data_IF_967940368767
#
_entry.id   IF_967940368767
#
_cell.length_a   1.000
_cell.length_b   1.000
_cell.length_c   1.000
_cell.angle_alpha   90.00
_cell.angle_beta   90.00
_cell.angle_gamma   90.00
#
_symmetry.space_group_name_H-M   'P 1'
#
loop_
_entity.id
_entity.type
_entity.pdbx_description
1 polymer ?
#
# COMPACT_ATOMS: atom_id res chain seq x y z
N UNK A 1 -7.68 -14.38 -6.09
CA UNK A 1 -8.35 -13.58 -4.97
C UNK A 1 -9.88 -13.77 -5.59
N UNK A 2 -11.31 -13.76 -5.11
CA UNK A 2 -12.20 -13.57 -5.08
C UNK A 2 -12.42 -11.88 -6.11
N UNK A 3 -12.92 -11.80 -7.02
CA UNK A 3 -13.60 -10.82 -7.59
C UNK A 3 -14.97 -10.83 -7.69
N UNK A 4 -16.02 -10.31 -6.53
CA UNK A 4 -17.18 -10.11 -6.46
C UNK A 4 -17.60 -8.98 -6.97
N UNK A 5 -19.07 -9.14 -7.84
CA UNK A 5 -20.01 -7.96 -8.31
C UNK A 5 -20.34 -6.76 -7.01
N UNK A 6 -20.13 -5.65 -7.80
CA UNK A 6 -20.28 -4.59 -6.99
C UNK A 6 -20.91 -4.44 -5.79
N UNK A 7 -22.39 -4.35 -6.02
CA UNK A 7 -23.37 -4.83 -5.21
C UNK A 7 -23.25 -5.98 -4.18
N UNK A 8 -22.92 -7.18 -4.61
CA UNK A 8 -22.18 -8.25 -3.57
C UNK A 8 -21.24 -7.61 -2.51
N UNK A 9 -20.27 -6.91 -2.73
CA UNK A 9 -19.28 -6.48 -2.21
C UNK A 9 -19.68 -6.23 -1.04
N UNK A 10 -20.52 -4.43 -1.62
CA UNK A 10 -21.52 -3.15 -0.84
C UNK A 10 -22.31 -3.97 0.55
N UNK A 11 -22.40 -4.83 -0.25
CA UNK A 11 -23.79 -5.77 1.01
C UNK A 11 -23.05 -6.64 2.02
N UNK A 12 -21.98 -7.00 1.27
CA UNK A 12 -21.01 -7.62 2.49
C UNK A 12 -20.38 -6.95 3.79
N UNK A 13 -20.14 -5.24 2.87
CA UNK A 13 -19.15 -4.27 3.94
C UNK A 13 -20.00 -4.14 4.73
N UNK A 14 -21.36 -3.64 4.07
CA UNK A 14 -22.36 -3.06 5.15
C UNK A 14 -22.80 -4.32 6.07
N UNK A 15 -22.76 -5.33 6.08
CA UNK A 15 -23.24 -6.74 6.67
C UNK A 15 -22.47 -6.36 7.91
N UNK A 16 -20.96 -6.85 7.65
CA UNK A 16 -20.06 -6.56 8.21
C UNK A 16 -19.68 -5.42 9.31
N UNK A 17 -20.33 -4.24 8.57
CA UNK A 17 -20.09 -2.60 9.31
C UNK A 17 -21.12 -2.70 10.22
N UNK A 18 -22.44 -3.39 10.52
CA UNK A 18 -23.32 -3.58 11.45
C UNK A 18 -23.31 -3.88 12.39
N UNK A 19 -22.30 -5.17 12.35
CA UNK A 19 -21.74 -6.76 13.34
C UNK A 19 -20.86 -5.83 14.08
N UNK A 20 -19.96 -4.88 13.70
CA UNK A 20 -18.97 -3.98 14.49
C UNK A 20 -19.25 -3.56 15.83
N UNK A 21 -18.54 -3.94 16.38
CA UNK A 21 -18.38 -3.27 18.25
C UNK A 21 -18.23 -2.08 18.28
N UNK A 22 -18.33 -0.98 19.15
CA UNK A 22 -18.18 -0.13 19.42
C UNK A 22 -16.61 0.48 19.09
N UNK A 23 -15.68 -0.84 19.24
CA UNK A 23 -14.32 -0.09 20.07
C UNK A 23 -13.27 -1.28 19.02
N UNK A 24 -14.59 -1.79 17.74
CA UNK A 24 -13.88 -2.66 16.37
C UNK A 24 -13.67 -1.77 15.37
N UNK A 25 -12.23 -1.84 14.61
CA UNK A 25 -12.10 -1.87 13.28
C UNK A 25 -12.12 -2.30 12.44
N UNK A 26 -12.93 -1.33 11.12
CA UNK A 26 -12.88 -2.39 9.77
C UNK A 26 -11.80 -2.45 8.81
N UNK A 27 -10.99 -3.59 8.64
CA UNK A 27 -9.98 -3.53 7.42
C UNK A 27 -10.71 -4.40 6.82
N UNK A 28 -9.79 -3.41 5.63
CA UNK A 28 -10.74 -3.64 4.07
C UNK A 28 -8.94 -3.61 3.37
N UNK A 29 -8.76 -5.24 2.41
CA UNK A 29 -8.01 -5.30 1.89
C UNK A 29 -7.99 -5.73 0.12
N UNK A 30 -8.02 -4.62 -0.63
CA UNK A 30 -8.56 -4.53 -1.77
C UNK A 30 -7.39 -4.48 -2.82
N UNK A 31 -7.00 -5.89 -3.95
CA UNK A 31 -6.60 -5.90 -4.78
C UNK A 31 -6.95 -5.85 -5.98
N UNK A 32 -6.72 -5.70 -6.97
CA UNK A 32 -7.50 -5.36 -8.42
C UNK A 32 -6.80 -4.37 -9.42
N UNK A 33 -7.57 -4.31 -10.88
CA UNK A 33 -6.67 -3.59 -11.45
C UNK A 33 -7.53 -2.28 -11.40
N UNK A 34 -6.96 -1.15 -11.69
CA UNK A 34 -7.16 0.18 -11.92
C UNK A 34 -8.40 0.62 -12.61
N UNK A 35 -9.11 1.03 -12.21
CA UNK A 35 -10.20 2.09 -13.43
C UNK A 35 -9.58 3.27 -13.32
N UNK A 36 -9.88 4.32 -15.01
CA UNK A 36 -9.43 5.46 -15.29
C UNK A 36 -10.49 6.25 -14.59
N UNK A 37 -10.19 7.46 -13.95
CA UNK A 37 -10.89 8.37 -13.42
C UNK A 37 -11.79 9.21 -14.28
N UNK A 38 -12.60 9.66 -13.90
CA UNK A 38 -14.06 9.70 -14.78
C UNK A 38 -13.86 11.43 -15.00
N UNK A 39 -13.58 12.21 -13.91
CA UNK A 39 -13.65 13.10 -12.98
C UNK A 39 -12.40 13.95 -14.21
N UNK A 40 -12.17 15.18 -14.40
CA UNK A 40 -11.57 16.55 -14.17
C UNK A 40 -10.30 16.45 -13.25
N UNK A 41 -9.40 16.11 -13.91
CA UNK A 41 -7.62 15.79 -12.45
C UNK A 41 -7.89 17.17 -12.12
N UNK A 42 -7.88 17.29 -10.60
CA UNK A 42 -8.10 18.46 -9.57
C UNK A 42 -9.31 18.85 -8.78
N UNK A 43 -10.27 18.18 -8.82
CA UNK A 43 -11.33 17.70 -8.33
C UNK A 43 -11.59 17.03 -7.35
N UNK A 44 -12.13 17.37 -6.30
CA UNK A 44 -11.98 15.76 -4.66
C UNK A 44 -13.26 15.48 -5.00
N UNK A 45 -13.34 14.18 -6.28
CA UNK A 45 -14.58 13.80 -6.96
C UNK A 45 -14.82 12.81 -6.05
N UNK A 46 -16.30 12.03 -6.32
CA UNK A 46 -16.44 10.62 -6.09
C UNK A 46 -16.02 9.79 -6.48
N UNK A 47 -15.58 9.90 -7.91
CA UNK A 47 -15.25 9.13 -9.03
C UNK A 47 -13.56 8.97 -9.16
N UNK A 48 -13.01 9.66 -8.80
CA UNK A 48 -11.92 10.06 -8.62
C UNK A 48 -10.68 8.65 -9.03
N UNK A 49 -11.50 7.95 -9.80
CA UNK A 49 -10.65 6.50 -10.14
C UNK A 49 -10.82 5.73 -9.03
N UNK A 50 -11.02 4.25 -9.39
CA UNK A 50 -11.12 3.00 -8.46
C UNK A 50 -10.18 2.14 -8.79
N UNK A 51 -11.04 0.98 -8.26
CA UNK A 51 -10.97 -0.50 -8.44
C UNK A 51 -11.58 -1.70 -8.95
N UNK A 52 -11.28 -1.78 -10.18
CA UNK A 52 -12.00 -3.23 -11.22
C UNK A 52 -12.67 -4.38 -10.25
N UNK A 53 -13.77 -4.39 -10.20
CA UNK A 53 -14.43 -6.08 -9.56
C UNK A 53 -14.69 -6.79 -10.67
N UNK A 54 -16.07 -7.43 -10.56
CA UNK A 54 -16.31 -8.19 -11.67
C UNK A 54 -17.04 -8.14 -12.91
N UNK A 55 -16.28 -7.73 -13.65
CA UNK A 55 -17.41 -7.07 -14.80
C UNK A 55 -18.11 -8.11 -15.69
N UNK A 56 -18.17 -9.18 -15.39
CA UNK A 56 -18.72 -10.15 -16.21
C UNK A 56 -18.23 -10.51 -17.45
N UNK A 57 -18.77 -11.09 -18.91
CA UNK A 57 -18.22 -11.37 -19.26
C UNK A 57 -18.86 -10.42 -20.69
N UNK A 58 -19.07 -9.16 -19.83
CA UNK A 58 -20.05 -8.08 -20.62
C UNK A 58 -18.55 -7.33 -21.45
N UNK A 59 -17.21 -7.10 -21.06
CA UNK A 59 -16.77 -6.57 -21.39
C UNK A 59 -15.23 -7.06 -22.96
N UNK A 60 -15.48 -8.95 -22.68
CA UNK A 60 -15.00 -8.93 -23.75
C UNK A 60 -15.58 -8.99 -25.22
N UNK A 61 -16.14 -8.96 -25.35
CA UNK A 61 -17.05 -8.99 -26.60
C UNK A 61 -17.21 -7.47 -27.07
N UNK A 62 -16.83 -5.96 -26.33
CA UNK A 62 -16.81 -5.23 -26.94
C UNK A 62 -15.80 -4.70 -28.14
N UNK A 63 -15.49 -5.70 -28.35
CA UNK A 63 -14.27 -5.91 -29.56
C UNK A 63 -14.97 -5.58 -30.89
N UNK A 64 -16.44 -5.47 -31.27
CA UNK A 64 -17.24 -5.28 -32.60
C UNK A 64 -17.97 -4.69 -32.91
N UNK A 65 -18.24 -3.60 -33.33
CA UNK A 65 -19.86 -2.45 -33.82
C UNK A 65 -20.25 -2.19 -32.64
N UNK A 66 -20.36 -1.17 -32.61
CA UNK A 66 -20.83 -0.16 -33.17
C UNK A 66 -20.36 1.51 -32.50
N UNK A 67 -20.54 2.11 -33.37
CA UNK A 67 -20.05 3.86 -32.99
C UNK A 67 -21.60 4.26 -32.48
N UNK A 68 -21.05 4.92 -30.95
CA UNK A 68 -22.13 4.49 -30.23
C UNK A 68 -21.73 6.05 -29.01
N UNK A 69 -22.32 7.21 -29.57
CA UNK A 69 -22.16 8.75 -28.55
C UNK A 69 -22.41 8.22 -27.22
N UNK A 70 -23.21 7.61 -27.01
CA UNK A 70 -24.03 7.30 -25.81
C UNK A 70 -23.45 6.12 -25.09
N UNK A 71 -22.48 5.14 -25.27
CA UNK A 71 -21.83 4.40 -24.31
C UNK A 71 -21.09 4.44 -23.26
N UNK A 72 -21.18 4.96 -22.29
CA UNK A 72 -20.81 5.27 -21.13
C UNK A 72 -20.13 3.80 -21.00
N UNK A 73 -18.71 3.64 -20.33
CA UNK A 73 -18.23 2.05 -20.49
C UNK A 73 -19.18 1.67 -19.25
N UNK A 74 -19.89 0.25 -19.48
CA UNK A 74 -20.73 -0.40 -18.75
C UNK A 74 -19.91 -1.18 -17.21
N UNK A 75 -18.39 -1.15 -17.43
CA UNK A 75 -17.34 -1.43 -16.31
C UNK A 75 -17.21 -0.67 -15.21
N UNK A 76 -17.61 0.37 -15.75
CA UNK A 76 -17.47 1.74 -14.39
C UNK A 76 -18.86 0.85 -13.42
N UNK A 77 -19.73 0.71 -13.24
CA UNK A 77 -20.78 0.55 -12.35
C UNK A 77 -20.24 -0.62 -11.54
N UNK A 78 -19.31 -1.39 -12.34
CA UNK A 78 -18.53 -2.64 -11.39
C UNK A 78 -17.33 -2.17 -11.18
N UNK A 79 -16.69 -1.02 -10.61
CA UNK A 79 -15.48 -0.02 -10.19
C UNK A 79 -15.99 -0.15 -8.25
N UNK A 80 -14.92 -0.47 -7.73
CA UNK A 80 -15.20 0.03 -6.21
C UNK A 80 -14.07 1.69 -6.00
N UNK A 81 -15.05 2.38 -5.85
CA UNK A 81 -14.34 3.77 -5.81
C UNK A 81 -14.19 4.61 -4.32
N UNK A 82 -13.40 5.30 -4.11
CA UNK A 82 -13.03 5.93 -2.81
C UNK A 82 -14.05 6.31 -2.12
N UNK A 83 -15.60 7.02 -2.80
CA UNK A 83 -16.22 7.91 -2.61
C UNK A 83 -17.68 6.24 -1.72
N UNK A 84 -17.60 5.55 -2.45
CA UNK A 84 -18.59 4.28 -2.20
C UNK A 84 -18.35 3.76 -0.47
N UNK A 85 -17.10 4.00 -0.26
CA UNK A 85 -16.63 3.46 0.95
C UNK A 85 -16.63 4.78 2.23
N UNK A 86 -17.03 6.01 1.84
CA UNK A 86 -17.60 6.87 2.68
C UNK A 86 -18.80 6.60 3.75
N UNK A 87 -19.55 5.87 3.45
CA UNK A 87 -20.56 5.15 4.42
C UNK A 87 -20.29 4.55 5.84
N UNK A 88 -18.85 4.44 5.45
CA UNK A 88 -18.54 3.24 6.65
C UNK A 88 -17.14 3.70 7.16
N UNK A 89 -16.91 5.32 6.96
CA UNK A 89 -16.25 6.62 7.62
C UNK A 89 -16.85 6.64 9.37
N UNK A 90 -18.34 6.33 9.39
CA UNK A 90 -18.73 6.36 11.09
C UNK A 90 -18.29 5.22 12.20
N UNK A 91 -17.58 4.60 11.19
CA UNK A 91 -15.99 3.80 12.55
C UNK A 91 -14.54 3.80 11.60
N UNK A 92 -13.78 3.09 12.67
CA UNK A 92 -12.38 2.71 12.21
C UNK A 92 -11.78 2.42 11.34
N UNK A 93 -11.63 2.65 10.43
CA UNK A 93 -11.50 2.17 8.97
C UNK A 93 -9.56 2.49 8.54
N UNK A 94 -9.40 0.97 8.67
CA UNK A 94 -7.81 0.83 7.73
C UNK A 94 -8.10 0.36 6.71
N UNK A 95 -7.24 0.52 5.03
CA UNK A 95 -7.83 0.62 4.31
C UNK A 95 -6.23 0.41 3.53
N UNK A 96 -6.36 -0.83 3.35
CA UNK A 96 -4.97 -1.65 1.98
C UNK A 96 -5.51 -1.34 0.34
N UNK A 97 -4.96 -0.21 -0.58
CA UNK A 97 -5.27 -0.41 -1.87
C UNK A 97 -4.15 -0.83 -2.56
N UNK A 98 -4.44 -1.99 -3.21
CA UNK A 98 -3.50 -2.81 -4.03
C UNK A 98 -3.53 -2.71 -5.32
N UNK A 99 -3.17 -1.68 -5.89
CA UNK A 99 -3.86 -1.57 -7.84
C UNK A 99 -2.92 -0.40 -8.33
N UNK A 100 -2.33 -0.69 -9.49
CA UNK A 100 -2.11 0.53 -10.29
C UNK A 100 -2.88 2.20 -10.45
N UNK A 101 -3.80 1.49 -9.63
CA UNK A 101 -4.57 2.85 -9.29
C UNK A 101 -5.06 3.17 -7.94
N UNK A 102 -4.14 2.66 -7.26
CA UNK A 102 -4.19 2.63 -5.60
C UNK A 102 -4.14 4.31 -4.97
N UNK A 103 -3.87 5.35 -5.98
CA UNK A 103 -3.63 6.32 -5.43
C UNK A 103 -5.12 7.63 -5.49
N UNK A 104 -5.68 6.99 -6.14
CA UNK A 104 -7.49 7.43 -6.03
C UNK A 104 -7.90 7.62 -4.80
N UNK A 105 -7.33 6.80 -4.09
CA UNK A 105 -7.78 6.93 -2.29
C UNK A 105 -7.11 7.56 -1.36
N UNK A 106 -5.98 8.24 -1.23
CA UNK A 106 -5.56 8.78 -0.79
C UNK A 106 -5.90 10.42 -0.50
N UNK A 107 -7.23 10.58 -1.45
CA UNK A 107 -7.32 11.70 -1.15
C UNK A 107 -8.67 11.71 -0.41
N UNK A 108 -9.13 10.49 0.31
CA UNK A 108 -9.84 9.99 1.27
C UNK A 108 -9.82 11.00 2.42
N UNK A 109 -10.36 11.14 3.26
CA UNK A 109 -10.08 12.10 4.17
C UNK A 109 -11.13 11.27 5.84
N UNK A 110 -10.75 11.24 7.04
CA UNK A 110 -11.07 10.87 8.11
C UNK A 110 -12.65 11.64 8.01
N UNK A 111 -13.79 11.09 8.76
CA UNK A 111 -15.03 11.72 8.43
C UNK A 111 -15.64 11.50 10.18
N UNK A 112 -16.35 11.87 10.67
CA UNK A 112 -16.78 12.02 11.99
C UNK A 112 -15.76 12.08 13.34
N UNK A 113 -14.91 12.39 12.97
CA UNK A 113 -13.87 11.61 14.43
C UNK A 113 -12.96 10.60 14.26
N UNK A 114 -13.64 10.00 13.32
CA UNK A 114 -13.10 8.27 13.67
C UNK A 114 -12.14 7.94 12.54
N UNK A 115 -10.82 7.50 12.76
CA UNK A 115 -9.54 7.72 12.40
C UNK A 115 -9.57 6.52 11.17
N UNK A 116 -9.11 7.12 9.96
CA UNK A 116 -8.70 7.02 8.92
C UNK A 116 -7.34 6.11 8.64
N UNK A 117 -6.63 5.28 8.18
CA UNK A 117 -5.74 5.15 7.09
C UNK A 117 -5.73 4.40 5.86
N UNK A 118 -4.85 4.82 4.78
CA UNK A 118 -5.18 4.29 3.34
C UNK A 118 -3.43 4.14 3.48
N UNK A 119 -3.39 2.55 3.04
CA UNK A 119 -1.45 2.19 2.82
C UNK A 119 -2.33 1.71 1.02
N UNK A 120 -1.53 2.28 0.18
CA UNK A 120 -1.71 2.33 -1.11
C UNK A 120 0.09 1.44 -1.40
N UNK A 121 0.09 0.62 -1.89
CA UNK A 121 0.99 -0.08 -3.02
C UNK A 121 1.10 1.17 -4.10
N UNK A 122 2.71 0.58 -4.55
CA UNK A 122 2.94 1.58 -5.71
C UNK A 122 2.05 1.08 -6.69
N UNK A 123 2.28 2.17 -7.44
CA UNK A 123 1.08 2.34 -9.21
C UNK A 123 1.96 1.62 -10.09
N UNK A 124 3.52 1.46 -10.55
CA UNK A 124 4.59 0.68 -10.80
C UNK A 124 5.09 0.16 -10.69
N UNK A 125 6.10 -0.70 -11.16
CA UNK A 125 7.68 -1.22 -10.37
C UNK A 125 8.48 -1.22 -11.99
N UNK A 126 9.86 -1.19 -10.86
CA UNK A 126 10.80 -1.07 -12.36
C UNK A 126 10.37 -2.36 -13.27
N UNK A 127 11.40 -2.75 -14.58
CA UNK A 127 11.13 -3.30 -15.20
C UNK A 127 11.62 -4.83 -14.98
N UNK A 128 12.65 -4.77 -14.49
CA UNK A 128 12.99 -6.14 -13.88
C UNK A 128 11.88 -6.55 -13.06
N UNK A 129 11.38 -6.40 -12.50
CA UNK A 129 10.50 -6.86 -11.62
C UNK A 129 8.90 -7.69 -12.46
N UNK A 130 8.48 -6.70 -12.95
CA UNK A 130 7.61 -6.82 -14.41
C UNK A 130 7.79 -8.25 -14.98
N UNK A 131 9.13 -8.31 -15.49
CA UNK A 131 9.14 -9.40 -15.58
C UNK A 131 9.48 -11.01 -15.14
N UNK A 132 8.74 -10.96 -14.28
CA UNK A 132 9.03 -12.07 -12.74
C UNK A 132 7.39 -12.21 -12.55
N UNK A 133 6.28 -12.00 -13.13
CA UNK A 133 5.15 -12.37 -13.23
C UNK A 133 4.73 -13.44 -12.56
N UNK A 134 5.10 -14.34 -11.85
CA UNK A 134 4.87 -15.71 -11.25
C UNK A 134 5.43 -15.56 -9.33
N UNK A 135 5.75 -14.35 -9.54
CA UNK A 135 6.19 -14.37 -7.89
C UNK A 135 5.12 -13.19 -7.07
N UNK A 136 3.88 -12.82 -7.15
CA UNK A 136 2.95 -12.16 -7.09
C UNK A 136 3.46 -10.47 -6.19
N UNK A 137 2.58 -10.22 -5.20
CA UNK A 137 3.18 -8.65 -5.17
C UNK A 137 3.91 -8.32 -4.28
N UNK A 138 4.95 -7.49 -4.75
CA UNK A 138 6.19 -6.49 -3.79
C UNK A 138 5.25 -6.34 -2.89
N UNK A 139 4.06 -5.40 -2.62
CA UNK A 139 3.63 -4.98 -1.48
C UNK A 139 3.51 -5.61 -0.27
N UNK A 140 2.10 -6.72 -1.18
CA UNK A 140 1.74 -7.81 -0.34
C UNK A 140 3.07 -8.51 0.55
N UNK A 141 3.78 -9.13 -0.39
CA UNK A 141 5.45 -9.61 0.19
C UNK A 141 5.64 -9.12 1.29
N UNK A 142 5.98 -7.84 1.03
CA UNK A 142 6.24 -7.06 2.45
C UNK A 142 5.47 -6.56 3.79
N UNK A 143 4.13 -6.44 3.14
CA UNK A 143 3.33 -6.20 4.42
C UNK A 143 2.72 -7.70 4.81
N UNK A 144 3.33 -8.70 4.29
CA UNK A 144 3.10 -10.12 5.12
C UNK A 144 4.54 -10.74 5.34
N UNK A 145 5.67 -10.72 4.79
CA UNK A 145 7.00 -10.94 5.37
C UNK A 145 8.28 -10.18 4.55
N UNK A 146 8.86 -9.25 5.07
CA UNK A 146 9.24 -8.06 5.23
C UNK A 146 11.00 -8.38 4.90
N UNK A 147 11.17 -9.57 5.87
CA UNK A 147 12.63 -9.92 5.21
C UNK A 147 12.50 -10.77 4.20
N UNK A 148 12.03 -11.50 3.71
CA UNK A 148 11.57 -11.85 2.63
C UNK A 148 11.18 -10.81 1.11
N UNK A 149 10.52 -10.02 1.53
CA UNK A 149 10.36 -8.75 0.69
C UNK A 149 11.79 -8.14 0.32
N UNK A 150 12.36 -7.36 1.31
CA UNK A 150 13.69 -7.36 1.08
C UNK A 150 15.02 -7.73 0.54
N UNK A 151 15.19 -9.57 0.78
CA UNK A 151 16.01 -9.79 0.07
C UNK A 151 15.38 -10.04 -1.52
N UNK A 152 14.32 -10.44 -1.82
CA UNK A 152 13.68 -10.50 -3.20
C UNK A 152 14.35 -9.55 -4.06
N UNK A 153 13.65 -7.53 -2.84
CA UNK A 153 14.17 -6.33 -3.87
C UNK A 153 15.64 -6.49 -4.36
N UNK A 154 16.72 -7.09 -3.32
CA UNK A 154 17.93 -7.09 -3.48
C UNK A 154 18.76 -8.60 -4.42
N UNK A 155 17.88 -8.89 -5.21
CA UNK A 155 18.03 -10.14 -5.81
C UNK A 155 18.71 -11.45 -5.08
N UNK A 156 18.26 -11.98 -3.45
CA UNK A 156 18.92 -12.90 -2.74
C UNK A 156 17.86 -14.11 -3.11
N UNK A 157 18.42 -14.92 -3.12
CA UNK A 157 17.49 -15.90 -3.86
C UNK A 157 17.41 -17.12 -2.35
N UNK A 158 19.04 -17.20 -1.70
CA UNK A 158 19.32 -18.19 -0.58
C UNK A 158 19.95 -17.64 0.65
N UNK A 159 19.63 -18.11 1.63
CA UNK A 159 19.85 -17.44 2.64
C UNK A 159 20.27 -18.45 3.68
N UNK A 160 21.91 -18.82 4.09
CA UNK A 160 21.84 -20.04 5.61
C UNK A 160 20.82 -19.39 6.26
N UNK A 161 20.03 -20.19 7.47
CA UNK A 161 19.15 -19.96 8.53
C UNK A 161 19.38 -19.75 9.68
N UNK A 162 20.54 -19.54 9.90
CA UNK A 162 21.57 -18.79 10.98
C UNK A 162 21.56 -16.98 10.56
N UNK A 163 21.93 -16.72 9.12
CA UNK A 163 21.92 -15.67 9.07
C UNK A 163 20.35 -15.01 8.70
N UNK A 164 19.45 -15.83 8.66
CA UNK A 164 18.35 -15.55 8.48
C UNK A 164 17.81 -14.36 10.06
N UNK A 165 17.73 -15.67 10.78
CA UNK A 165 17.57 -15.42 11.85
C UNK A 165 18.22 -14.26 12.76
N UNK A 166 19.55 -14.17 12.10
CA UNK A 166 20.31 -12.74 12.60
C UNK A 166 19.53 -11.24 11.72
N UNK A 167 19.67 -11.51 10.73
CA UNK A 167 18.46 -10.28 9.36
C UNK A 167 17.07 -10.42 10.17
N UNK A 168 16.21 -11.11 11.26
CA UNK A 168 14.89 -11.11 10.95
C UNK A 168 15.32 -10.42 12.85
N UNK A 169 16.16 -10.45 13.86
CA UNK A 169 16.57 -10.05 14.50
C UNK A 169 16.54 -8.77 14.71
N UNK A 170 17.51 -8.42 13.22
CA UNK A 170 17.52 -6.85 13.01
C UNK A 170 15.94 -6.36 12.44
N UNK A 171 15.50 -6.51 11.71
CA UNK A 171 13.89 -6.51 11.64
C UNK A 171 13.36 -6.04 12.48
N UNK A 172 13.73 -7.10 13.56
CA UNK A 172 13.11 -6.68 15.02
C UNK A 172 13.15 -5.41 15.46
N UNK A 173 14.83 -4.71 15.27
CA UNK A 173 15.05 -3.98 16.02
C UNK A 173 14.48 -2.61 15.22
N UNK A 174 14.66 -2.56 13.99
CA UNK A 174 13.79 -1.51 12.75
C UNK A 174 12.43 -1.31 13.43
N UNK A 175 11.72 -2.66 14.36
CA UNK A 175 9.96 -2.56 14.73
C UNK A 175 10.27 -1.62 15.77
N UNK A 176 11.39 -1.90 16.79
CA UNK A 176 11.48 -1.09 18.06
C UNK A 176 11.63 0.10 17.86
N UNK A 177 12.60 0.94 17.07
CA UNK A 177 12.13 2.12 16.47
C UNK A 177 11.23 2.35 16.27
N UNK A 178 10.71 1.98 14.73
CA UNK A 178 9.61 2.83 14.10
C UNK A 178 8.40 2.32 15.04
N UNK A 179 8.30 1.37 16.29
CA UNK A 179 6.87 1.71 17.33
C UNK A 179 7.13 3.03 18.01
N UNK A 180 8.51 3.54 18.44
CA UNK A 180 8.93 4.27 19.27
C UNK A 180 8.44 5.38 18.50
N UNK A 181 8.74 5.57 17.14
CA UNK A 181 8.52 6.95 16.77
C UNK A 181 7.13 7.38 16.17
N UNK A 182 6.38 6.14 15.65
CA UNK A 182 4.68 6.12 15.49
C UNK A 182 4.13 6.39 17.01
N UNK A 183 4.37 6.18 18.10
CA UNK A 183 3.71 6.39 19.24
C UNK A 183 4.06 8.23 19.86
N UNK A 184 5.32 8.49 19.57
CA UNK A 184 5.78 9.22 20.48
C UNK A 184 5.98 10.31 19.51
N UNK A 185 6.22 10.38 18.31
CA UNK A 185 5.82 11.83 17.01
C UNK A 185 4.95 12.30 17.58
N UNK A 186 5.15 13.97 17.83
CA UNK A 186 3.66 14.88 17.30
C UNK A 186 3.28 15.26 15.82
N UNK A 187 4.33 14.69 14.99
CA UNK A 187 3.82 14.77 13.78
C UNK A 187 3.04 13.76 13.03
N UNK A 188 3.08 12.89 14.00
CA UNK A 188 2.27 11.59 13.42
C UNK A 188 1.04 12.41 13.35
N UNK A 189 0.13 11.33 12.41
CA UNK A 189 -1.53 11.84 12.92
C UNK A 189 -2.30 11.17 13.91
N UNK A 190 -2.98 11.16 14.44
CA UNK A 190 -3.45 10.15 16.08
C UNK A 190 -4.19 9.05 15.13
N UNK A 191 -4.65 8.65 13.95
CA UNK A 191 -4.95 8.02 13.22
C UNK A 191 -4.26 6.62 13.43
N UNK A 192 -2.53 6.66 13.46
CA UNK A 192 -1.64 6.08 13.78
C UNK A 192 -2.08 4.99 14.72
N UNK A 193 -2.14 6.43 15.88
CA UNK A 193 -1.84 5.64 17.23
C UNK A 193 -2.79 5.17 17.43
N UNK A 194 -4.39 5.57 16.92
CA UNK A 194 -5.43 4.90 17.56
C UNK A 194 -5.23 3.51 16.84
N UNK A 195 -5.45 3.16 15.51
CA UNK A 195 -4.78 1.55 15.20
C UNK A 195 -3.44 1.15 16.08
N UNK A 196 -2.96 1.80 16.28
CA UNK A 196 -1.51 0.93 16.85
C UNK A 196 -1.61 0.26 18.16
N UNK A 197 -2.95 0.34 18.91
CA UNK A 197 -3.68 -0.23 19.82
C UNK A 197 -3.67 -1.63 19.76
N UNK A 198 -3.75 -2.34 18.15
CA UNK A 198 -4.31 -3.56 18.26
C UNK A 198 -2.74 -4.06 17.37
N UNK A 199 -2.52 -5.37 18.10
CA UNK A 199 -1.46 -6.52 18.06
C UNK A 199 -1.38 -6.39 16.63
N UNK A 200 -2.38 -6.87 16.04
CA UNK A 200 -2.30 -7.01 14.32
C UNK A 200 -2.25 -6.09 13.00
N UNK A 201 -2.66 -5.04 13.41
CA UNK A 201 -2.72 -3.48 12.69
C UNK A 201 -1.59 -2.94 13.23
N UNK A 202 -1.05 -2.96 14.39
CA UNK A 202 0.22 -2.69 14.79
C UNK A 202 1.80 -3.47 13.94
N UNK A 203 1.49 -4.95 13.53
CA UNK A 203 2.61 -5.34 12.73
C UNK A 203 2.40 -5.04 11.63
N UNK A 204 0.96 -5.02 11.26
CA UNK A 204 0.81 -4.31 9.64
C UNK A 204 1.23 -3.11 9.16
N UNK A 205 0.72 -2.01 10.18
CA UNK A 205 1.90 -0.42 10.22
C UNK A 205 3.20 -0.73 9.98
N UNK A 206 3.87 -1.57 11.33
CA UNK A 206 5.21 -1.62 11.25
C UNK A 206 5.94 -1.71 9.81
N UNK A 207 5.46 -3.17 9.37
CA UNK A 207 5.74 -3.42 7.96
C UNK A 207 5.49 -2.83 6.94
N UNK A 208 4.89 -1.56 7.14
CA UNK A 208 4.39 -0.92 6.18
C UNK A 208 5.41 0.23 6.21
N UNK A 209 6.03 0.46 7.15
CA UNK A 209 7.01 1.32 7.19
C UNK A 209 7.85 1.18 6.94
N UNK A 210 8.27 -0.33 6.59
CA UNK A 210 9.86 -0.93 6.38
C UNK A 210 9.27 -0.97 4.99
N UNK A 211 8.65 -1.23 4.39
CA UNK A 211 8.73 -1.23 3.04
C UNK A 211 8.34 0.12 2.50
N UNK A 212 8.16 1.27 2.94
CA UNK A 212 8.28 2.23 2.39
C UNK A 212 9.63 3.03 2.38
N UNK A 213 10.36 2.42 4.06
CA UNK A 213 12.16 2.95 4.04
C UNK A 213 13.02 2.25 2.87
N UNK A 214 12.53 0.99 2.64
CA UNK A 214 13.46 0.21 2.01
C UNK A 214 13.32 0.35 0.36
N UNK A 215 12.35 0.59 0.06
CA UNK A 215 12.33 1.08 -1.33
C UNK A 215 12.31 2.18 -1.41
N UNK A 216 12.11 3.69 -0.69
CA UNK A 216 12.73 4.88 -0.69
C UNK A 216 14.22 5.07 -1.05
N UNK A 217 14.93 3.55 -0.16
CA UNK A 217 16.54 4.04 -0.20
C UNK A 217 17.06 3.18 -1.69
N UNK A 218 16.23 2.20 -2.10
CA UNK A 218 16.54 1.03 -2.61
C UNK A 218 17.12 1.80 -4.44
N UNK A 219 17.91 1.89 -4.82
CA UNK A 219 18.57 2.42 -5.98
C UNK A 219 17.60 2.23 -7.38
N UNK A 220 16.86 0.95 -7.52
CA UNK A 220 16.03 1.09 -8.01
C UNK A 220 14.63 1.31 -8.32
N UNK A 221 14.76 1.99 -7.22
CA UNK A 221 13.20 2.37 -6.81
C UNK A 221 12.94 3.54 -6.55
N UNK A 222 14.03 4.63 -5.39
CA UNK A 222 14.18 5.73 -5.45
C UNK A 222 14.00 6.80 -6.45
N UNK A 223 14.09 6.70 -7.39
CA UNK A 223 14.22 7.95 -8.77
C UNK A 223 12.32 7.58 -8.79
N UNK A 224 11.98 7.08 -8.75
CA UNK A 224 10.18 7.07 -9.33
C UNK A 224 9.32 6.95 -8.13
N UNK A 225 8.57 8.26 -7.37
CA UNK A 225 7.75 8.27 -7.03
C UNK A 225 6.58 7.23 -7.40
N UNK A 226 5.97 6.49 -8.80
CA UNK A 226 5.65 5.82 -8.79
C UNK A 226 5.40 4.11 -8.41
N UNK A 227 6.97 4.18 -8.15
CA UNK A 227 7.23 3.06 -8.01
C UNK A 227 7.22 3.07 -5.87
N UNK A 228 6.98 3.61 -5.30
CA UNK A 228 7.02 3.89 -3.96
C UNK A 228 5.51 3.58 -3.11
N UNK A 229 5.07 2.98 -2.64
CA UNK A 229 4.19 2.90 -1.13
C UNK A 229 3.51 4.07 -0.89
N UNK A 230 2.52 4.47 -0.81
CA UNK A 230 2.37 5.87 -0.25
C UNK A 230 0.72 5.55 0.83
N UNK A 231 1.02 6.82 1.52
CA UNK A 231 -0.27 6.62 2.66
C UNK A 231 -1.36 8.04 2.80
N UNK A 232 -2.00 7.50 3.34
CA UNK A 232 -2.67 9.00 3.92
C UNK A 232 -3.95 8.74 5.56
N UNK A 233 -3.45 9.46 6.37
CA UNK A 233 -2.59 10.53 6.50
C UNK A 233 -1.25 10.05 6.13
N UNK A 234 -0.05 11.29 5.29
CA UNK A 234 0.36 10.94 4.76
C UNK A 234 1.96 10.56 5.72
N UNK A 235 2.71 10.08 5.53
CA UNK A 235 3.64 9.22 6.89
C UNK A 235 5.33 10.02 6.77
N UNK A 236 5.29 10.48 5.36
CA UNK A 236 6.33 10.87 4.65
C UNK A 236 6.82 12.84 5.18
N UNK A 237 5.83 13.01 5.41
CA UNK A 237 5.40 14.21 5.82
C UNK A 237 5.76 14.64 7.48
N UNK A 238 5.67 13.17 7.80
CA UNK A 238 6.14 13.33 9.62
C UNK A 238 7.50 13.17 10.04
N UNK A 239 8.23 13.22 8.67
CA UNK A 239 9.83 12.45 9.55
C UNK A 239 10.14 11.50 9.22
N UNK A 240 8.89 10.20 10.01
CA UNK A 240 9.06 8.85 10.15
C UNK A 240 10.01 8.26 9.48
N UNK A 241 10.15 8.44 7.74
CA UNK A 241 10.68 7.20 7.18
C UNK A 241 11.89 7.84 6.60
N UNK A 242 12.40 9.51 6.74
CA UNK A 242 13.91 10.31 6.75
C UNK A 242 14.16 9.84 8.16
N UNK A 243 13.81 9.46 9.00
CA UNK A 243 14.70 9.21 10.15
C UNK A 243 16.54 8.43 9.97
N UNK A 244 17.20 8.93 10.70
CA UNK A 244 18.76 8.57 10.63
C UNK A 244 18.46 7.21 11.59
N UNK A 245 17.98 7.20 12.11
CA UNK A 245 17.79 5.47 13.16
C UNK A 245 17.45 4.39 12.19
N UNK A 246 16.28 5.02 11.37
CA UNK A 246 15.65 3.92 10.52
C UNK A 246 16.21 3.28 9.48
N UNK A 247 16.83 4.65 8.72
CA UNK A 247 17.60 4.95 7.54
C UNK A 247 18.49 3.41 7.69
N UNK A 248 19.40 4.06 9.15
CA UNK A 248 20.51 3.25 9.37
C UNK A 248 20.52 1.62 9.68
N UNK A 249 18.98 1.50 10.36
CA UNK A 249 18.68 -0.21 10.21
C UNK A 249 18.37 -0.63 8.95
N UNK A 250 18.07 -0.12 7.83
CA UNK A 250 17.77 -0.27 6.37
C UNK A 250 19.25 -0.91 5.94
N UNK A 251 20.31 0.34 5.93
CA UNK A 251 21.70 0.11 5.88
C UNK A 251 22.56 -0.65 5.99
N UNK A 252 22.32 -0.92 7.72
CA UNK A 252 23.14 -2.19 8.57
C UNK A 252 22.28 -3.22 8.39
N UNK A 253 20.95 -3.72 7.51
CA UNK A 253 20.20 -5.14 7.15
C UNK A 253 21.54 -5.36 6.08
N UNK A 254 21.86 -3.95 4.83
CA UNK A 254 22.30 -4.66 3.69
C UNK A 254 23.59 -4.84 3.88
N UNK A 255 24.12 -4.34 4.94
CA UNK A 255 25.54 -4.61 5.33
C UNK A 255 25.29 -6.23 6.09
N UNK A 256 24.97 -6.49 6.43
CA UNK A 256 24.70 -7.91 6.61
C UNK A 256 24.88 -9.23 5.45
N UNK A 257 23.77 -8.59 4.86
CA UNK A 257 23.63 -9.23 3.72
C UNK A 257 24.38 -8.86 2.73
N UNK A 258 25.39 -8.29 2.63
CA UNK A 258 26.44 -7.92 1.42
C UNK A 258 25.62 -7.77 0.35
N UNK A 259 25.01 -6.57 0.60
CA UNK A 259 23.95 -6.01 -0.84
C UNK A 259 24.13 -4.60 -0.78
N UNK A 260 25.08 -3.61 0.15
CA UNK A 260 24.83 -2.25 0.28
C UNK A 260 25.06 -1.57 -0.75
N UNK A 261 25.00 -2.15 -1.80
CA UNK A 261 25.79 -1.31 -3.36
C UNK A 261 24.07 -1.23 -4.00
N UNK A 262 23.03 -1.92 -3.47
CA UNK A 262 21.47 -1.63 -3.90
C UNK A 262 21.42 -0.10 -3.46
N UNK A 263 21.75 0.10 -2.35
CA UNK A 263 21.58 1.21 -1.37
C UNK A 263 22.43 2.74 -1.56
N UNK A 264 23.45 2.57 -2.24
CA UNK A 264 24.52 3.61 -2.35
C UNK A 264 24.38 4.61 -3.59
N UNK A 265 24.31 5.54 -3.28
CA UNK A 265 24.34 6.24 -4.86
C UNK A 265 25.43 5.74 -5.35
N UNK A 266 25.33 5.75 -6.75
CA UNK A 266 26.46 5.27 -7.89
C UNK A 266 27.31 6.48 -7.90
N UNK A 267 28.16 6.55 -7.83
CA UNK A 267 29.49 6.68 -7.13
C UNK A 267 29.30 8.29 -8.35
N UNK A 268 29.67 9.60 -7.35
CA UNK A 268 30.05 10.96 -8.08
C UNK A 268 31.26 10.55 -9.49
N UNK A 269 30.65 10.99 -9.81
CA UNK A 269 31.20 10.92 -11.58
C UNK A 269 32.55 12.09 -11.08
N UNK A 270 33.76 11.74 -11.15
CA UNK A 270 34.93 11.76 -11.09
C UNK A 270 35.38 12.73 -12.22
N UNK A 271 34.93 13.56 -12.84
CA UNK A 271 35.85 14.64 -13.78
C UNK A 271 37.17 15.08 -13.43
#
# INVERSE_FOLDING_TARGET
LYKPKFDFLLQHMLCSYEQLGPDSVLLIYISGDGCSPQAKAGSESYDSGGVVLNCGEVSRNSGDLVDDYYSEPTCNLQCLYPGDLYPLLRKPLLLIVESNNSTAFLSMKSLFGQPLIVMCSPIDMPLFLQEQPQRGSIFTMFLHCPLTAYCFVCNIVRIPVALWDKCQAHVDKFYAEASRLLVRSKLVDSSYKAFYSDAFLRTLLLRFLFCQCTLRMHRNFRGNHDYLPRSSPPLEDAEIVQSPNLIRLVLDLACILDVLSAFRESDETVC
#
